data_IF_131154454748
#
_entry.id   IF_131154454748
#
_cell.length_a   1.000
_cell.length_b   1.000
_cell.length_c   1.000
_cell.angle_alpha   90.00
_cell.angle_beta   90.00
_cell.angle_gamma   90.00
#
_symmetry.space_group_name_H-M   'P 1'
#
loop_
_entity.id
_entity.type
_entity.pdbx_description
1 polymer ?
#
# COMPACT_ATOMS: atom_id res chain seq x y z
N UNK A 1 15.53 4.82 2.50
CA UNK A 1 14.54 5.15 3.57
C UNK A 1 13.44 4.39 3.87
N UNK A 2 13.24 4.04 5.27
CA UNK A 2 12.18 2.76 4.91
C UNK A 2 10.94 3.47 5.45
N UNK A 3 9.65 2.90 4.52
CA UNK A 3 8.60 3.47 5.23
C UNK A 3 7.55 2.56 5.52
N UNK A 4 7.27 3.17 7.29
CA UNK A 4 6.07 2.04 7.58
C UNK A 4 5.24 2.04 7.14
N UNK A 5 4.02 1.26 7.35
CA UNK A 5 2.90 1.41 6.40
C UNK A 5 1.87 0.14 7.27
N UNK A 6 0.75 0.23 6.54
CA UNK A 6 -0.26 -1.05 7.19
C UNK A 6 -1.13 -1.60 5.59
N UNK A 7 -0.98 -3.14 5.36
CA UNK A 7 -2.05 -3.46 4.66
C UNK A 7 -3.06 -4.28 4.86
N UNK A 8 -3.62 -4.74 4.71
CA UNK A 8 -4.61 -6.00 4.88
C UNK A 8 -4.74 -7.02 4.02
N UNK A 9 -4.56 -7.84 4.79
CA UNK A 9 -4.04 -9.59 4.16
C UNK A 9 -5.51 -10.45 4.42
N UNK A 10 -5.54 -11.44 3.42
CA UNK A 10 -6.56 -12.55 4.08
C UNK A 10 -5.91 -13.41 4.80
N UNK A 11 -6.55 -14.11 5.83
CA UNK A 11 -5.78 -15.00 6.41
C UNK A 11 -6.27 -16.27 6.38
N UNK A 12 -5.54 -17.41 5.91
CA UNK A 12 -5.71 -18.41 5.03
C UNK A 12 -6.51 -19.10 5.83
N UNK A 13 -6.09 -18.87 7.06
CA UNK A 13 -7.20 -20.33 7.75
C UNK A 13 -8.69 -20.26 7.65
N UNK A 14 -9.21 -18.85 7.56
CA UNK A 14 -10.50 -18.58 7.70
C UNK A 14 -11.16 -18.38 6.36
N UNK A 15 -10.10 -18.71 4.86
CA UNK A 15 -9.81 -18.87 3.87
C UNK A 15 -10.43 -19.99 3.12
N UNK A 16 -9.98 -21.08 4.05
CA UNK A 16 -9.88 -22.58 3.98
C UNK A 16 -11.30 -22.53 4.93
N UNK A 17 -12.41 -22.09 5.34
CA UNK A 17 -13.53 -21.97 5.85
C UNK A 17 -14.55 -21.18 4.71
N UNK A 18 -14.07 -20.95 4.10
CA UNK A 18 -15.09 -20.12 3.03
C UNK A 18 -15.70 -18.92 3.70
N UNK A 19 -14.35 -18.03 4.59
CA UNK A 19 -14.64 -16.73 5.29
C UNK A 19 -13.85 -15.99 4.70
N UNK A 20 -13.85 -14.32 4.11
CA UNK A 20 -13.50 -13.69 3.82
C UNK A 20 -13.09 -12.83 5.02
N UNK A 21 -11.95 -13.08 5.71
CA UNK A 21 -11.08 -12.05 7.00
C UNK A 21 -10.16 -10.81 6.59
N UNK A 22 -10.15 -9.96 6.68
CA UNK A 22 -8.58 -9.05 6.35
C UNK A 22 -8.21 -8.63 7.39
N UNK A 23 -6.81 -9.06 7.40
CA UNK A 23 -6.21 -8.68 8.76
C UNK A 23 -5.35 -7.68 8.18
N UNK A 24 -5.31 -6.50 9.47
CA UNK A 24 -4.17 -5.43 9.40
C UNK A 24 -2.92 -6.16 9.64
N UNK A 25 -1.75 -5.98 9.02
CA UNK A 25 -0.34 -6.91 9.39
C UNK A 25 0.66 -4.62 8.86
N UNK A 26 1.38 -4.99 9.76
CA UNK A 26 2.70 -4.09 9.60
C UNK A 26 3.21 -4.38 8.34
N UNK A 27 3.52 -3.16 7.52
CA UNK A 27 4.30 -3.34 6.26
C UNK A 27 5.70 -2.32 6.26
N UNK A 28 6.76 -2.87 6.55
CA UNK A 28 7.91 -1.64 6.25
C UNK A 28 8.65 -2.17 4.81
N UNK A 29 8.69 -0.80 4.11
CA UNK A 29 9.19 -1.13 2.48
C UNK A 29 10.38 0.22 2.39
N UNK A 30 11.53 -0.56 1.87
CA UNK A 30 12.62 0.44 1.42
C UNK A 30 12.04 1.08 -0.15
N UNK A 31 11.99 2.92 0.21
CA UNK A 31 11.28 3.83 -1.00
C UNK A 31 12.31 3.34 -2.13
N UNK A 32 13.73 3.28 -2.26
CA UNK A 32 14.20 2.91 -3.56
C UNK A 32 13.54 1.71 -4.11
N UNK A 33 12.79 1.26 -3.28
CA UNK A 33 12.26 -0.15 -3.92
C UNK A 33 11.14 0.23 -4.67
N UNK A 34 10.14 0.61 -4.39
CA UNK A 34 9.15 1.65 -4.83
C UNK A 34 9.08 2.37 -6.27
N UNK A 35 8.67 1.76 -7.20
CA UNK A 35 8.70 2.36 -8.67
C UNK A 35 8.02 3.24 -8.98
N UNK A 36 6.63 3.44 -8.46
CA UNK A 36 5.51 4.11 -8.88
C UNK A 36 4.45 3.84 -7.65
N UNK A 37 3.73 5.32 -7.67
CA UNK A 37 2.76 5.07 -7.04
C UNK A 37 0.93 5.80 -7.52
N UNK A 38 0.38 5.25 -7.17
CA UNK A 38 -1.18 5.71 -7.78
C UNK A 38 -1.88 6.08 -6.30
N UNK A 39 -3.10 6.73 -7.26
CA UNK A 39 -4.28 6.79 -6.20
C UNK A 39 -5.36 5.42 -5.81
N UNK A 40 -5.47 5.07 -5.05
CA UNK A 40 -6.22 4.02 -4.83
C UNK A 40 -7.87 4.28 -4.79
N UNK A 41 -8.50 3.82 -5.39
CA UNK A 41 -10.38 3.57 -5.78
C UNK A 41 -10.65 2.22 -4.94
N UNK A 42 -11.08 2.86 -3.94
CA UNK A 42 -12.09 1.31 -3.27
C UNK A 42 -13.32 1.28 -4.63
N UNK A 43 -13.80 -0.26 -4.31
CA UNK A 43 -14.27 -0.83 -4.56
C UNK A 43 -16.01 -0.25 -5.06
N UNK A 44 -16.75 -0.16 -5.76
CA UNK A 44 -18.60 0.84 -6.15
C UNK A 44 -17.59 2.19 -5.28
N UNK A 45 -16.44 2.87 -5.55
CA UNK A 45 -16.67 4.37 -5.41
C UNK A 45 -15.83 4.95 -6.78
N UNK A 46 -16.01 6.32 -6.62
CA UNK A 46 -15.67 6.82 -8.08
C UNK A 46 -14.39 7.81 -7.65
N UNK A 47 -14.42 8.29 -6.40
CA UNK A 47 -13.57 8.95 -6.24
C UNK A 47 -11.97 8.52 -5.19
N UNK A 48 -10.93 8.69 -5.44
CA UNK A 48 -9.79 8.35 -4.87
C UNK A 48 -9.75 8.64 -3.39
N UNK A 49 -9.87 7.13 -2.36
CA UNK A 49 -9.52 7.29 -0.81
C UNK A 49 -8.60 7.70 -0.45
N UNK A 50 -8.77 8.83 0.39
CA UNK A 50 -8.27 10.24 0.94
C UNK A 50 -6.54 9.52 2.15
N UNK A 51 -6.92 8.10 2.55
CA UNK A 51 -6.30 7.51 3.00
C UNK A 51 -5.15 6.66 2.91
N UNK A 52 -5.46 6.14 1.65
CA UNK A 52 -4.86 5.05 0.72
C UNK A 52 -4.70 5.39 -0.57
N UNK A 53 -3.08 4.58 -0.84
CA UNK A 53 -2.69 4.71 -2.46
C UNK A 53 -2.20 3.68 -2.76
N UNK A 54 -2.25 3.08 -3.57
CA UNK A 54 -1.64 2.20 -4.13
C UNK A 54 0.20 1.92 -4.61
N UNK A 55 1.07 1.60 -3.96
CA UNK A 55 2.51 1.30 -4.19
C UNK A 55 2.85 0.39 -5.54
N UNK A 56 3.63 0.47 -6.34
CA UNK A 56 4.37 -0.81 -7.06
C UNK A 56 5.72 -1.12 -7.08
N UNK A 57 6.34 -2.22 -6.67
CA UNK A 57 7.86 -2.51 -6.07
C UNK A 57 8.51 -3.30 -7.51
N UNK A 58 9.55 -2.60 -7.30
CA UNK A 58 10.81 -2.91 -8.82
C UNK A 58 10.09 -4.62 -9.05
N UNK A 59 10.03 -5.40 -7.99
CA UNK A 59 9.81 -6.47 -7.99
C UNK A 59 8.81 -7.01 -8.33
N UNK A 60 7.34 -6.21 -8.78
CA UNK A 60 6.59 -6.44 -9.50
C UNK A 60 5.42 -6.65 -8.20
N UNK A 61 5.93 -6.62 -7.29
CA UNK A 61 4.27 -6.54 -6.15
C UNK A 61 4.15 -5.18 -5.94
N UNK A 62 2.97 -5.62 -5.77
CA UNK A 62 1.89 -4.10 -5.59
C UNK A 62 1.17 -4.18 -4.19
N UNK A 63 1.03 -3.41 -3.30
CA UNK A 63 0.30 -3.25 -1.98
C UNK A 63 -0.89 -1.94 -1.98
N UNK A 64 -1.56 -1.97 -1.26
CA UNK A 64 -2.66 -0.67 -1.13
C UNK A 64 -2.34 -0.87 0.63
N UNK A 65 -1.95 0.23 0.56
CA UNK A 65 -1.03 0.85 1.74
C UNK A 65 -2.00 1.92 2.49
N UNK A 66 -2.41 2.04 3.67
CA UNK A 66 -2.91 2.98 4.71
C UNK A 66 -2.15 4.30 4.90
N UNK A 67 -1.90 4.91 3.57
CA UNK A 67 -1.40 6.07 3.90
C UNK A 67 -1.31 6.97 2.40
N UNK A 68 -1.64 8.25 2.56
CA UNK A 68 -2.60 9.30 1.76
C UNK A 68 -1.19 9.16 0.54
N UNK A 69 -1.78 9.17 -0.88
CA UNK A 69 -1.07 9.12 -1.92
C UNK A 69 0.24 10.70 -1.81
N UNK A 70 -0.35 11.66 -1.34
CA UNK A 70 0.98 12.86 -0.77
C UNK A 70 1.61 12.19 0.05
N UNK A 71 1.39 11.36 0.82
CA UNK A 71 2.15 10.62 2.20
C UNK A 71 3.38 10.33 1.45
N UNK A 72 3.15 9.17 0.37
CA UNK A 72 3.70 8.38 0.11
C UNK A 72 4.37 9.37 -0.92
N UNK A 73 4.06 10.12 -1.64
CA UNK A 73 4.72 10.85 -2.58
C UNK A 73 6.00 11.80 -2.24
N UNK A 74 5.26 12.50 -1.37
CA UNK A 74 6.68 13.08 -0.36
C UNK A 74 7.86 12.39 -0.06
N UNK A 75 7.41 11.11 0.46
CA UNK A 75 8.49 10.19 0.80
C UNK A 75 9.42 9.96 -0.85
N UNK A 76 9.00 9.58 -1.38
CA UNK A 76 9.68 9.09 -2.26
C UNK A 76 10.19 10.77 -3.45
N UNK A 77 9.83 11.85 -3.16
CA UNK A 77 10.48 12.90 -3.53
C UNK A 77 11.47 13.50 -2.41
N UNK A 78 11.69 13.02 -1.00
CA UNK A 78 12.55 13.19 -0.50
C UNK A 78 13.57 12.43 -0.73
N UNK A 79 13.59 10.78 -1.05
CA UNK A 79 14.73 10.34 -1.58
C UNK A 79 15.78 11.18 -2.41
N UNK A 80 14.68 11.47 -3.78
CA UNK A 80 15.46 11.81 -5.07
C UNK A 80 16.26 13.53 -4.59
N UNK A 81 15.81 13.96 -3.27
CA UNK A 81 16.70 15.38 -3.11
C UNK A 81 17.84 14.84 -2.82
N UNK A 82 18.56 13.64 -2.98
CA UNK A 82 20.24 13.52 -1.91
C UNK A 82 20.76 13.34 -3.01
#
# INVERSE_FOLDING_TARGET
>A
MIIQTTIHVYNSEYEDMGIELLMPVKLSVDSNEICAVREHIEKNETEPHPDKCTIYLKSGENFVVFNSYDYVLDQLKARSNK
#
